data_IF_354825855708
#
_entry.id   IF_354825855708
#
_cell.length_a   1.000
_cell.length_b   1.000
_cell.length_c   1.000
_cell.angle_alpha   90.00
_cell.angle_beta   90.00
_cell.angle_gamma   90.00
#
_symmetry.space_group_name_H-M   'P 1'
#
loop_
_entity.id
_entity.type
_entity.pdbx_description
1 polymer ?
#
# COMPACT_ATOMS: atom_id res chain seq x y z
N UNK A 1 32.59 10.00 -27.41
CA UNK A 1 32.58 9.33 -25.62
C UNK A 1 32.09 8.49 -25.17
N UNK A 2 31.79 7.35 -25.65
CA UNK A 2 30.89 6.13 -25.52
C UNK A 2 30.41 6.37 -23.78
N UNK A 3 28.99 6.47 -23.91
CA UNK A 3 28.46 5.73 -22.97
C UNK A 3 28.05 4.19 -22.93
N UNK A 4 28.91 3.39 -21.78
CA UNK A 4 28.71 2.29 -21.54
C UNK A 4 27.47 1.31 -20.80
N UNK A 5 26.55 1.44 -21.32
CA UNK A 5 25.66 0.82 -21.31
C UNK A 5 25.93 -0.96 -20.36
N UNK A 6 26.08 -0.71 -18.50
CA UNK A 6 26.14 -1.57 -18.01
C UNK A 6 24.61 -2.63 -17.88
N UNK A 7 23.85 -3.48 -18.52
CA UNK A 7 23.10 -4.73 -18.34
C UNK A 7 23.75 -4.85 -17.30
N UNK A 8 23.29 -4.50 -16.27
CA UNK A 8 23.13 -5.94 -14.55
C UNK A 8 22.39 -6.81 -15.07
N UNK A 9 22.80 -8.12 -15.71
CA UNK A 9 22.01 -9.22 -15.52
C UNK A 9 22.25 -9.69 -14.84
N UNK A 10 21.41 -9.98 -13.71
CA UNK A 10 21.53 -10.72 -12.71
C UNK A 10 21.59 -12.16 -12.89
N UNK A 11 22.93 -12.81 -12.60
CA UNK A 11 23.44 -14.10 -12.88
C UNK A 11 22.10 -14.98 -12.22
N UNK A 12 21.39 -15.66 -13.03
CA UNK A 12 21.07 -16.94 -12.69
C UNK A 12 21.95 -17.91 -11.76
N UNK A 13 21.80 -18.13 -10.32
CA UNK A 13 22.68 -19.12 -10.30
C UNK A 13 22.27 -20.44 -10.90
N UNK A 14 23.04 -21.19 -11.59
CA UNK A 14 22.63 -22.16 -12.17
C UNK A 14 22.74 -23.53 -11.50
N UNK A 15 21.54 -24.19 -11.03
CA UNK A 15 21.45 -24.74 -9.90
C UNK A 15 21.82 -26.39 -10.13
N UNK A 16 22.01 -26.15 -11.62
CA UNK A 16 22.44 -27.71 -12.21
C UNK A 16 23.57 -28.83 -11.58
N UNK A 17 24.53 -27.30 -10.60
CA UNK A 17 25.71 -27.67 -9.86
C UNK A 17 25.57 -28.47 -8.59
N UNK A 18 24.27 -28.59 -7.61
CA UNK A 18 23.94 -28.73 -6.36
C UNK A 18 22.75 -29.84 -6.73
N UNK A 19 23.29 -30.70 -5.44
CA UNK A 19 22.18 -31.56 -5.14
C UNK A 19 20.35 -30.90 -4.92
N UNK A 20 19.27 -31.76 -4.87
CA UNK A 20 18.07 -31.27 -4.79
C UNK A 20 18.63 -31.52 -3.19
N UNK A 21 18.92 -31.97 -2.21
CA UNK A 21 18.97 -31.21 -0.83
C UNK A 21 19.73 -30.26 -0.68
N UNK A 22 20.50 -29.42 -1.36
CA UNK A 22 21.48 -28.44 -1.61
C UNK A 22 20.93 -27.45 -1.91
N UNK A 23 19.59 -27.68 -3.04
CA UNK A 23 18.82 -26.51 -3.65
C UNK A 23 17.63 -26.02 -2.71
N UNK A 24 17.55 -27.62 -1.98
CA UNK A 24 16.33 -27.25 -0.90
C UNK A 24 17.04 -26.59 -0.03
N UNK A 25 17.92 -26.71 0.24
CA UNK A 25 18.43 -25.94 2.02
C UNK A 25 18.94 -24.62 1.31
N UNK A 26 19.46 -24.07 0.13
CA UNK A 26 19.34 -22.91 -0.65
C UNK A 26 18.22 -22.02 -0.54
N UNK A 27 17.14 -22.97 -0.95
CA UNK A 27 15.52 -22.31 -0.98
C UNK A 27 14.68 -21.91 0.37
N UNK A 28 15.24 -23.04 1.34
CA UNK A 28 15.03 -22.50 2.94
C UNK A 28 15.67 -21.84 3.36
N UNK A 29 16.62 -21.15 3.06
CA UNK A 29 17.24 -20.10 3.47
C UNK A 29 17.32 -18.34 2.89
N UNK A 30 16.15 -18.39 1.41
CA UNK A 30 15.91 -17.76 0.82
C UNK A 30 14.23 -17.49 1.14
N UNK A 31 13.75 -18.19 2.22
CA UNK A 31 12.57 -17.79 2.41
C UNK A 31 12.20 -16.74 3.69
N UNK A 32 11.89 -15.39 3.52
CA UNK A 32 11.59 -14.08 4.38
C UNK A 32 10.39 -14.57 5.47
N UNK A 33 11.09 -14.30 6.69
CA UNK A 33 10.73 -14.49 7.73
C UNK A 33 9.10 -14.27 8.50
N UNK A 34 8.69 -13.32 8.00
CA UNK A 34 7.49 -12.94 8.13
C UNK A 34 6.58 -13.43 7.19
N UNK A 35 6.80 -13.22 6.03
CA UNK A 35 5.62 -13.27 5.15
C UNK A 35 5.80 -14.64 4.34
N UNK A 36 6.95 -15.58 4.88
CA UNK A 36 7.12 -16.81 4.84
C UNK A 36 6.77 -17.39 3.16
N UNK A 37 7.17 -16.33 2.06
CA UNK A 37 7.34 -16.53 0.97
C UNK A 37 8.44 -16.80 0.07
N UNK A 38 9.05 -17.29 -0.49
CA UNK A 38 10.25 -17.51 -1.12
C UNK A 38 10.36 -17.21 -2.71
N UNK A 39 11.41 -16.82 -3.73
CA UNK A 39 12.01 -16.78 -4.60
C UNK A 39 11.13 -17.27 -5.60
N UNK A 40 10.01 -16.50 -6.95
CA UNK A 40 9.30 -16.60 -7.35
C UNK A 40 7.98 -17.14 -6.73
N UNK A 41 7.74 -17.23 -5.61
CA UNK A 41 6.05 -17.30 -5.04
C UNK A 41 5.48 -15.61 -5.28
N UNK A 42 6.30 -14.57 -5.63
CA UNK A 42 5.55 -13.59 -5.45
C UNK A 42 5.55 -13.08 -6.78
N UNK A 43 4.90 -12.20 -7.14
CA UNK A 43 4.86 -11.77 -8.52
C UNK A 43 5.98 -10.50 -8.47
N UNK A 44 6.27 -9.23 -9.27
CA UNK A 44 6.83 -8.23 -9.20
C UNK A 44 6.14 -7.14 -8.91
N UNK A 45 4.25 -7.19 -9.08
CA UNK A 45 3.60 -5.68 -8.86
C UNK A 45 3.01 -6.37 -7.62
N UNK A 46 2.24 -5.54 -6.89
CA UNK A 46 1.64 -6.19 -5.44
C UNK A 46 0.85 -4.74 -4.82
N UNK A 47 -0.36 -5.83 -4.57
CA UNK A 47 -1.67 -5.11 -3.93
C UNK A 47 -1.28 -5.60 -2.57
N UNK A 48 -0.91 -4.36 -1.49
CA UNK A 48 -0.93 -4.48 -0.21
C UNK A 48 -2.21 -4.10 0.50
N UNK A 49 -3.25 -4.62 0.88
CA UNK A 49 -4.46 -4.57 1.91
C UNK A 49 -4.42 -5.08 3.40
N UNK A 50 -4.61 -3.63 4.03
CA UNK A 50 -4.47 -4.06 5.73
C UNK A 50 -5.34 -5.00 6.27
N UNK A 51 -6.17 -5.65 5.71
CA UNK A 51 -7.25 -6.90 6.31
C UNK A 51 -6.67 -8.08 5.36
N UNK A 52 -6.48 -9.22 6.49
CA UNK A 52 -6.07 -10.36 5.32
C UNK A 52 -7.12 -10.73 4.69
N UNK A 53 -8.72 -10.90 5.59
CA UNK A 53 -9.94 -11.34 4.45
C UNK A 53 -10.14 -10.57 2.74
N UNK A 54 -9.53 -9.46 2.91
CA UNK A 54 -9.45 -8.83 1.36
C UNK A 54 -8.56 -9.32 0.36
N UNK A 55 -7.25 -9.63 1.25
CA UNK A 55 -6.88 -10.81 -0.08
C UNK A 55 -7.40 -11.73 -1.39
N UNK A 56 -8.38 -12.54 -0.83
CA UNK A 56 -8.97 -13.51 -2.13
C UNK A 56 -9.90 -12.53 -2.36
N UNK A 57 -10.43 -11.53 -2.41
CA UNK A 57 -11.68 -10.28 -2.77
C UNK A 57 -10.84 -10.00 -3.70
N UNK A 58 -8.88 -9.65 -3.60
CA UNK A 58 -8.25 -8.64 -4.68
C UNK A 58 -8.09 -10.04 -5.62
N UNK A 59 -7.66 -11.07 -4.97
CA UNK A 59 -7.41 -11.89 -6.02
C UNK A 59 -7.91 -12.46 -6.82
N UNK A 60 -9.46 -12.92 -6.64
CA UNK A 60 -10.69 -12.87 -7.67
C UNK A 60 -10.48 -12.18 -9.08
N UNK A 61 -9.77 -10.89 -9.00
CA UNK A 61 -9.51 -10.07 -10.25
C UNK A 61 -8.28 -10.61 -11.22
N UNK A 62 -7.52 -11.72 -10.03
CA UNK A 62 -6.06 -11.82 -10.88
C UNK A 62 -6.80 -12.98 -12.13
N UNK A 63 -6.03 -13.51 -13.34
CA UNK A 63 -5.91 -14.33 -13.81
C UNK A 63 -5.20 -16.04 -12.91
N UNK A 64 -5.82 -17.09 -12.61
CA UNK A 64 -5.14 -17.70 -12.15
C UNK A 64 -4.96 -18.16 -11.03
N UNK A 65 -5.54 -17.09 -10.09
CA UNK A 65 -5.11 -16.73 -8.67
C UNK A 65 -4.66 -17.86 -7.61
N UNK A 66 -3.37 -18.30 -7.16
CA UNK A 66 -3.35 -19.42 -6.30
C UNK A 66 -3.24 -18.72 -4.62
N UNK A 67 -3.55 -19.10 -3.60
CA UNK A 67 -3.37 -19.01 -2.19
C UNK A 67 -1.83 -19.67 -1.81
N UNK A 68 -0.70 -18.82 -1.67
CA UNK A 68 0.41 -19.38 -1.77
C UNK A 68 0.98 -19.48 -0.31
N UNK A 69 0.34 -18.55 0.53
CA UNK A 69 0.94 -18.18 1.96
C UNK A 69 0.04 -17.59 2.98
N UNK A 70 -0.16 -18.59 4.37
CA UNK A 70 -0.70 -17.76 5.59
C UNK A 70 0.57 -17.70 6.70
N UNK A 71 0.59 -16.35 6.91
CA UNK A 71 1.49 -16.54 8.39
C UNK A 71 1.34 -15.37 8.85
N UNK A 72 0.52 -15.13 10.11
CA UNK A 72 0.38 -14.10 10.77
C UNK A 72 -0.54 -13.01 10.51
N UNK A 73 -0.45 -12.28 10.27
CA UNK A 73 -1.61 -10.92 9.88
C UNK A 73 -1.17 -11.15 8.13
N UNK A 74 -0.09 -11.81 7.41
CA UNK A 74 0.20 -11.89 6.29
C UNK A 74 -0.44 -13.15 5.28
N UNK A 75 -1.09 -12.69 4.57
CA UNK A 75 -1.86 -13.59 3.34
C UNK A 75 -1.39 -13.21 2.20
N UNK A 76 -0.82 -14.20 1.44
CA UNK A 76 -0.32 -14.06 0.17
C UNK A 76 -1.02 -15.20 -1.11
N UNK A 77 -1.57 -14.23 -2.22
CA UNK A 77 -2.01 -15.03 -2.99
C UNK A 77 -1.25 -14.33 -4.70
N UNK A 78 -1.16 -15.46 -5.66
CA UNK A 78 -0.27 -14.86 -6.90
C UNK A 78 -0.69 -15.59 -7.38
N UNK A 79 -0.94 -14.59 -8.79
CA UNK A 79 -1.74 -15.00 -10.05
C UNK A 79 -1.18 -14.04 -11.37
N UNK A 80 -2.09 -13.85 -11.99
CA UNK A 80 -1.51 -12.79 -13.46
C UNK A 80 -2.51 -11.87 -13.49
N UNK A 81 -2.36 -10.61 -14.07
CA UNK A 81 -2.38 -9.52 -14.82
C UNK A 81 -1.98 -9.31 -16.16
N UNK A 82 -2.76 -9.37 -17.37
CA UNK A 82 -1.89 -8.65 -18.51
C UNK A 82 -1.21 -10.25 -19.12
N UNK A 83 -0.67 -11.15 -18.29
CA UNK A 83 -0.03 -11.89 -18.25
C UNK A 83 1.63 -12.04 -17.45
N UNK A 84 1.52 -10.68 -16.63
CA UNK A 84 2.23 -10.17 -15.81
C UNK A 84 1.91 -11.33 -14.32
N UNK A 85 2.92 -11.62 -13.39
CA UNK A 85 3.07 -12.07 -12.28
C UNK A 85 2.43 -10.93 -11.31
N UNK A 86 1.60 -10.97 -10.67
CA UNK A 86 0.99 -10.13 -9.33
C UNK A 86 0.50 -11.21 -8.33
N UNK A 87 0.92 -10.26 -7.46
CA UNK A 87 0.70 -10.84 -5.56
C UNK A 87 -0.39 -9.68 -4.98
N UNK A 88 -1.01 -9.97 -4.60
CA UNK A 88 -1.55 -9.45 -3.21
C UNK A 88 -1.18 -10.08 -1.79
N UNK A 89 -0.91 -9.55 -1.10
CA UNK A 89 -0.44 -9.81 0.50
C UNK A 89 -0.63 -8.62 1.82
N UNK A 90 -1.76 -9.28 2.56
CA UNK A 90 -1.66 -8.63 3.57
C UNK A 90 -0.87 -8.07 4.51
N UNK A 91 -1.29 -6.50 5.16
CA UNK A 91 0.16 -5.99 5.98
C UNK A 91 -0.40 -5.93 7.40
N UNK A 92 -1.59 -6.77 7.67
CA UNK A 92 -1.78 -6.17 9.23
C UNK A 92 -2.09 -4.65 9.04
N UNK A 93 -1.73 -3.70 10.53
CA UNK A 93 -2.39 -2.65 11.16
C UNK A 93 -1.32 -1.92 11.54
N UNK A 94 -1.28 -0.64 10.73
CA UNK A 94 0.17 0.32 10.91
C UNK A 94 1.24 -0.30 10.43
N UNK A 95 2.15 1.37 10.94
CA UNK A 95 3.40 1.45 9.87
C UNK A 95 4.28 -0.07 10.29
N UNK A 96 4.75 -0.65 11.46
CA UNK A 96 5.86 -1.64 11.28
C UNK A 96 5.53 -2.76 10.62
N UNK A 97 3.68 -3.42 10.65
CA UNK A 97 4.08 -4.41 9.99
C UNK A 97 4.10 -4.75 8.54
N UNK A 98 3.24 -2.96 8.33
CA UNK A 98 3.53 -2.99 7.07
C UNK A 98 4.69 -2.51 6.23
N UNK A 99 5.65 -2.36 6.73
CA UNK A 99 7.26 -1.85 6.63
C UNK A 99 7.76 -3.48 6.53
N UNK A 100 7.58 -4.03 7.69
CA UNK A 100 8.25 -5.56 7.62
C UNK A 100 7.68 -6.34 6.12
N UNK A 101 6.10 -6.14 5.68
CA UNK A 101 6.05 -7.09 4.66
C UNK A 101 6.68 -6.91 3.30
N UNK A 102 6.66 -4.84 3.24
CA UNK A 102 7.36 -4.18 2.35
C UNK A 102 8.55 -4.69 1.49
N UNK A 103 9.20 -4.07 3.22
CA UNK A 103 10.91 -4.79 2.80
C UNK A 103 10.65 -6.75 2.54
N UNK A 104 10.37 -7.46 2.69
CA UNK A 104 10.48 -8.78 2.67
C UNK A 104 9.91 -9.05 1.10
N UNK A 105 8.91 -8.30 1.04
CA UNK A 105 8.78 -8.27 -0.46
C UNK A 105 9.80 -8.09 -1.74
N UNK A 106 10.57 -6.99 -1.41
CA UNK A 106 11.39 -5.93 -1.83
C UNK A 106 12.29 -6.91 -2.29
N UNK A 107 12.67 -7.78 -1.14
CA UNK A 107 13.68 -8.78 -1.43
C UNK A 107 13.76 -10.16 -1.92
N UNK A 108 12.38 -10.28 -2.29
CA UNK A 108 11.92 -11.05 -3.57
C UNK A 108 11.95 -10.89 -4.83
N UNK A 109 12.43 -9.50 -4.90
CA UNK A 109 11.96 -8.91 -6.60
C UNK A 109 10.45 -8.15 -6.36
N UNK A 110 10.17 -7.81 -6.03
CA UNK A 110 8.66 -6.75 -6.02
C UNK A 110 8.93 -5.00 -6.15
N UNK A 111 8.79 -4.45 -6.93
CA UNK A 111 9.03 -2.99 -7.37
C UNK A 111 8.05 -2.52 -7.56
N UNK A 112 6.66 -2.76 -7.42
CA UNK A 112 5.61 -1.54 -7.69
C UNK A 112 4.68 -2.02 -6.62
N UNK A 113 4.09 -1.37 -5.67
CA UNK A 113 3.11 -1.79 -4.79
C UNK A 113 1.78 -0.66 -4.83
N UNK A 114 0.87 -1.04 -4.57
CA UNK A 114 -0.72 -0.50 -4.88
C UNK A 114 -1.30 -0.67 -3.36
N UNK A 115 -1.22 0.08 -2.31
CA UNK A 115 -1.70 -0.45 -1.04
C UNK A 115 -3.48 0.39 -1.23
N UNK A 116 -4.32 -0.89 -1.08
CA UNK A 116 -5.34 -0.49 -0.94
C UNK A 116 -6.18 -0.87 0.19
N UNK A 117 -6.53 0.37 1.14
CA UNK A 117 -6.70 0.40 2.26
C UNK A 117 -8.51 1.42 2.70
N UNK A 118 -8.80 1.50 3.71
CA UNK A 118 -9.90 2.35 4.07
C UNK A 118 -9.51 3.28 4.83
N UNK A 119 -10.16 4.36 5.29
CA UNK A 119 -9.60 5.44 5.95
C UNK A 119 -11.03 6.28 6.45
N UNK A 120 -11.00 7.09 7.33
CA UNK A 120 -11.79 8.00 7.75
C UNK A 120 -12.08 9.35 6.94
N UNK A 121 -13.00 10.05 6.74
CA UNK A 121 -12.91 11.09 5.78
C UNK A 121 -12.67 12.27 7.34
N UNK A 122 -12.08 12.96 6.72
CA UNK A 122 -11.31 14.58 7.56
C UNK A 122 -12.45 16.01 6.86
N UNK A 123 -12.14 16.03 5.20
CA UNK A 123 -13.24 17.02 4.86
C UNK A 123 -14.11 16.91 4.94
N UNK A 124 -15.17 18.27 4.76
CA UNK A 124 -16.35 17.51 4.87
C UNK A 124 -17.48 16.92 3.74
N UNK A 125 -16.11 17.34 2.76
CA UNK A 125 -16.67 17.01 1.03
C UNK A 125 -16.23 15.71 0.96
N UNK A 126 -15.34 14.61 1.77
CA UNK A 126 -15.25 13.28 1.70
C UNK A 126 -16.24 12.48 2.52
N UNK A 127 -17.35 12.00 1.50
CA UNK A 127 -18.43 11.28 1.84
C UNK A 127 -18.15 9.83 2.51
N UNK A 128 -18.70 8.69 3.16
CA UNK A 128 -18.89 7.99 3.32
C UNK A 128 -19.03 6.93 1.52
N UNK A 129 -18.06 5.88 1.26
CA UNK A 129 -18.01 5.29 -0.09
C UNK A 129 -17.48 6.08 -1.50
N UNK A 130 -16.88 7.10 -1.01
CA UNK A 130 -15.91 7.56 -1.76
C UNK A 130 -14.10 6.89 -1.79
N UNK A 131 -13.68 7.64 -3.04
CA UNK A 131 -12.99 6.80 -2.71
C UNK A 131 -11.71 7.78 -3.07
N UNK A 132 -10.40 8.08 -2.13
CA UNK A 132 -9.59 8.48 -2.20
C UNK A 132 -8.04 8.18 -2.08
N UNK A 133 -7.52 8.45 -3.17
CA UNK A 133 -5.78 8.59 -3.65
C UNK A 133 -5.20 9.66 -3.21
N UNK A 134 -4.08 9.31 -2.15
CA UNK A 134 -2.97 9.45 -1.59
C UNK A 134 -2.09 10.49 -2.44
N UNK A 135 -1.97 12.16 -2.61
CA UNK A 135 -0.79 12.65 -3.14
C UNK A 135 -0.02 12.84 -1.78
N UNK A 136 0.53 12.29 -0.60
CA UNK A 136 1.18 12.59 -0.01
C UNK A 136 0.56 11.81 1.69
N UNK A 137 1.55 11.48 2.44
CA UNK A 137 0.67 11.16 4.24
C UNK A 137 1.84 12.08 5.15
N UNK A 138 0.66 12.85 6.46
CA UNK A 138 1.11 13.42 6.92
C UNK A 138 2.07 12.39 8.30
N UNK A 139 3.25 12.70 8.53
CA UNK A 139 4.23 11.67 9.11
C UNK A 139 3.85 11.59 10.82
N UNK A 140 2.57 11.34 11.06
CA UNK A 140 2.16 11.21 12.14
C UNK A 140 2.24 9.80 13.45
N UNK A 141 3.25 8.95 12.57
CA UNK A 141 3.43 7.34 12.74
C UNK A 141 5.28 7.46 13.24
N UNK A 142 5.66 6.35 13.86
CA UNK A 142 7.01 6.23 14.34
C UNK A 142 8.26 5.60 12.96
N UNK A 143 7.56 5.24 12.27
CA UNK A 143 7.74 3.97 11.69
C UNK A 143 8.90 4.84 10.77
N UNK A 144 8.14 5.45 9.80
CA UNK A 144 8.89 6.16 8.81
C UNK A 144 10.41 7.34 9.34
N UNK A 145 10.29 7.53 10.39
CA UNK A 145 11.33 8.03 11.40
C UNK A 145 12.47 7.64 11.18
N UNK A 146 12.10 6.33 11.18
CA UNK A 146 13.52 5.55 11.52
C UNK A 146 14.25 5.15 10.26
N UNK A 147 13.35 5.56 9.08
CA UNK A 147 13.90 5.47 7.43
C UNK A 147 14.29 6.48 6.72
N UNK A 148 13.69 7.64 7.37
CA UNK A 148 14.38 8.90 7.14
C UNK A 148 13.62 10.12 7.76
N UNK A 149 14.85 11.18 7.82
CA UNK A 149 14.47 12.36 8.80
C UNK A 149 12.93 12.85 8.26
N UNK A 150 12.67 13.66 9.63
CA UNK A 150 11.25 14.31 9.79
C UNK A 150 10.88 14.88 8.44
N UNK A 151 11.94 15.53 7.88
CA UNK A 151 12.04 16.92 6.56
C UNK A 151 11.47 16.37 5.68
N UNK A 152 12.06 14.94 5.35
CA UNK A 152 11.83 14.40 3.85
C UNK A 152 10.24 14.17 4.10
N UNK A 153 9.88 13.96 2.45
CA UNK A 153 8.35 14.27 2.58
C UNK A 153 7.68 12.68 2.34
N UNK A 154 6.91 12.17 3.21
CA UNK A 154 5.75 11.09 2.71
C UNK A 154 5.10 11.29 1.81
N UNK A 155 5.58 10.97 0.27
CA UNK A 155 4.93 11.14 -0.73
C UNK A 155 4.75 9.74 -1.97
N UNK A 156 3.91 9.20 -2.58
CA UNK A 156 3.72 8.22 -3.45
C UNK A 156 4.61 8.62 -5.06
N UNK A 157 4.98 7.50 -5.18
CA UNK A 157 5.50 7.60 -6.84
C UNK A 157 4.38 8.03 -7.63
N UNK A 158 5.08 9.05 -8.29
CA UNK A 158 4.32 9.57 -9.42
C UNK A 158 3.61 9.00 -10.80
N UNK A 159 4.48 7.85 -10.94
CA UNK A 159 3.55 7.17 -11.78
C UNK A 159 2.30 6.40 -11.30
N UNK A 160 2.56 5.64 -10.38
CA UNK A 160 1.38 4.86 -9.37
C UNK A 160 0.55 5.99 -9.09
N UNK A 161 0.95 7.21 -8.41
CA UNK A 161 -0.53 8.51 -8.36
C UNK A 161 -1.23 8.90 -9.63
N UNK A 162 -0.38 8.88 -10.87
CA UNK A 162 -1.31 8.95 -12.19
C UNK A 162 -2.11 8.29 -12.52
N UNK A 163 -1.05 6.68 -12.42
CA UNK A 163 -2.57 5.93 -13.03
C UNK A 163 -3.30 5.08 -11.75
N UNK A 164 -3.54 5.26 -10.88
CA UNK A 164 -4.83 5.53 -9.63
C UNK A 164 -5.49 6.66 -10.16
N UNK A 165 -5.40 7.97 -9.89
CA UNK A 165 -6.19 8.48 -10.49
C UNK A 165 -7.07 8.17 -11.78
N UNK A 166 -5.73 8.12 -12.97
CA UNK A 166 -6.45 7.63 -14.17
C UNK A 166 -7.52 6.32 -14.19
N UNK A 167 -7.06 5.11 -13.21
CA UNK A 167 -8.18 4.31 -13.28
C UNK A 167 -9.60 4.89 -12.76
N UNK A 168 -9.25 5.76 -11.76
CA UNK A 168 -10.63 5.83 -10.77
C UNK A 168 -11.62 6.76 -11.72
N UNK A 169 -10.98 7.90 -12.55
CA UNK A 169 -11.76 8.19 -13.96
C UNK A 169 -12.23 7.54 -14.57
N UNK A 170 -11.77 6.98 -15.31
CA UNK A 170 -11.68 5.36 -16.38
C UNK A 170 -13.02 4.39 -15.86
N UNK A 171 -13.00 4.51 -14.02
CA UNK A 171 -13.75 3.55 -13.94
C UNK A 171 -15.40 4.09 -13.59
N UNK A 172 -15.21 5.67 -13.53
CA UNK A 172 -16.20 6.35 -13.68
C UNK A 172 -16.73 6.85 -11.60
N UNK A 173 -15.68 6.81 -11.16
CA UNK A 173 -15.68 6.13 -9.28
C UNK A 173 -15.97 8.08 -9.36
N UNK A 174 -16.76 7.94 -7.80
CA UNK A 174 -16.82 9.64 -6.88
C UNK A 174 -15.56 9.11 -6.32
N UNK A 175 -14.11 10.03 -6.53
CA UNK A 175 -12.76 9.95 -6.22
C UNK A 175 -12.55 11.53 -5.73
N UNK A 176 -11.83 11.21 -4.97
CA UNK A 176 -10.70 12.65 -4.60
C UNK A 176 -9.38 12.34 -4.45
N UNK A 177 -8.29 13.66 -4.57
CA UNK A 177 -6.97 13.51 -4.38
C UNK A 177 -6.56 14.15 -3.73
N UNK A 178 -5.72 13.95 -2.43
CA UNK A 178 -5.40 14.72 -1.43
C UNK A 178 -4.40 14.28 -0.23
N UNK A 179 -3.78 14.99 0.45
CA UNK A 179 -2.79 14.36 1.56
C UNK A 179 -3.51 14.11 2.34
N UNK A 180 -3.51 12.59 3.05
CA UNK A 180 -4.02 12.14 4.12
C UNK A 180 -2.90 11.91 5.37
N UNK A 181 -3.93 12.07 6.52
CA UNK A 181 -2.85 11.77 7.93
C UNK A 181 -2.87 10.36 8.21
N UNK A 182 -1.54 10.14 8.31
CA UNK A 182 -1.09 8.52 8.62
C UNK A 182 -0.69 8.35 10.01
N UNK A 183 -1.07 8.12 10.97
CA UNK A 183 -1.29 7.81 12.41
C UNK A 183 -0.73 5.77 12.78
N UNK A 184 -0.22 6.17 14.29
CA UNK A 184 -0.11 4.78 15.05
C UNK A 184 -1.22 4.65 15.75
N UNK A 185 -1.92 5.51 16.30
CA UNK A 185 -2.94 5.75 17.50
C UNK A 185 -4.51 6.11 16.85
N UNK A 186 -4.98 4.47 17.05
CA UNK A 186 -6.47 4.57 16.24
C UNK A 186 -7.53 5.48 17.27
N UNK A 187 -7.18 5.07 18.21
CA UNK A 187 -7.90 6.28 19.13
C UNK A 187 -7.77 7.28 20.06
N UNK A 188 -6.48 7.36 19.83
CA UNK A 188 -5.62 8.79 20.19
C UNK A 188 -6.73 9.72 18.73
N UNK A 189 -6.84 9.25 17.96
CA UNK A 189 -7.87 10.63 16.84
C UNK A 189 -9.39 10.27 17.22
N UNK A 190 -9.82 9.45 17.44
CA UNK A 190 -11.63 8.70 17.90
C UNK A 190 -11.23 8.95 19.06
N UNK A 191 -11.02 9.39 20.18
CA UNK A 191 -11.32 9.62 21.55
C UNK A 191 -9.87 10.50 22.28
N UNK A 192 -9.85 11.42 21.49
CA UNK A 192 -8.69 12.10 21.98
C UNK A 192 -8.37 12.32 23.42
N UNK A 193 -9.52 13.03 24.14
CA UNK A 193 -9.66 13.79 25.16
C UNK A 193 -9.59 12.72 26.80
N UNK A 194 -9.78 11.42 26.22
CA UNK A 194 -9.26 10.61 27.22
C UNK A 194 -7.97 9.73 26.84
N UNK A 195 -7.09 10.37 26.16
CA UNK A 195 -5.74 10.45 26.03
C UNK A 195 -4.63 11.41 27.00
N UNK A 196 -3.81 10.82 27.56
CA UNK A 196 -2.83 12.19 28.51
C UNK A 196 -2.11 13.04 27.39
N UNK A 197 -2.19 13.29 26.46
CA UNK A 197 -1.69 13.93 25.44
C UNK A 197 -2.82 14.68 24.65
N UNK A 198 -3.88 14.50 25.01
CA UNK A 198 -4.86 15.65 24.36
C UNK A 198 -4.72 16.89 23.79
N UNK A 199 -3.87 17.45 24.51
CA UNK A 199 -3.08 18.46 24.37
C UNK A 199 -2.45 18.99 22.96
N UNK A 200 -2.21 17.89 22.41
CA UNK A 200 -1.48 17.66 21.20
C UNK A 200 -2.23 17.27 20.12
N UNK A 201 -2.93 16.23 20.65
CA UNK A 201 -3.56 15.80 19.42
C UNK A 201 -5.16 16.52 18.82
N UNK A 202 -5.65 17.17 19.81
CA UNK A 202 -6.60 17.85 19.36
C UNK A 202 -6.23 19.32 18.31
N UNK A 203 -5.39 19.69 19.08
CA UNK A 203 -4.67 21.35 17.97
C UNK A 203 -4.31 20.25 16.85
N UNK A 204 -3.47 19.38 16.40
CA UNK A 204 -3.06 18.51 15.26
C UNK A 204 -4.25 18.53 14.42
N UNK A 205 -5.59 17.75 14.87
CA UNK A 205 -6.52 17.69 14.70
C UNK A 205 -7.25 18.96 13.49
N UNK A 206 -7.21 19.86 14.26
CA UNK A 206 -7.43 21.33 13.70
C UNK A 206 -6.93 21.26 12.85
N UNK A 207 -5.81 21.46 12.92
CA UNK A 207 -4.56 21.56 11.91
C UNK A 207 -4.26 20.97 10.72
N UNK A 208 -4.74 19.78 11.07
CA UNK A 208 -5.47 18.99 9.79
C UNK A 208 -6.10 19.12 8.97
N UNK A 209 -7.17 19.77 9.51
CA UNK A 209 -8.44 20.21 8.78
C UNK A 209 -8.32 21.66 8.54
N UNK A 210 -7.56 22.39 8.78
CA UNK A 210 -7.06 23.86 8.48
C UNK A 210 -6.34 23.75 6.91
N UNK A 211 -5.32 22.79 6.92
CA UNK A 211 -4.76 22.59 6.01
C UNK A 211 -5.34 21.66 4.53
N UNK A 212 -6.73 21.10 4.87
CA UNK A 212 -7.42 20.41 4.16
C UNK A 212 -6.87 19.35 3.79
N UNK A 213 -6.58 18.43 4.67
CA UNK A 213 -5.75 16.70 4.92
C UNK A 213 -7.70 16.20 4.93
N UNK A 214 -7.30 15.45 3.60
CA UNK A 214 -8.55 14.81 3.36
C UNK A 214 -9.42 13.62 3.61
N UNK A 215 -8.43 12.72 4.42
CA UNK A 215 -8.53 11.67 5.31
C UNK A 215 -7.44 10.77 6.39
N UNK A 216 -7.60 10.55 7.20
CA UNK A 216 -7.21 9.60 7.88
C UNK A 216 -7.18 8.01 7.71
N UNK A 217 -5.71 7.15 8.03
CA UNK A 217 -5.48 5.80 7.72
C UNK A 217 -3.87 6.09 8.76
N UNK A 218 -3.33 4.52 8.24
CA UNK A 218 -2.02 3.72 9.63
C UNK A 218 -1.10 3.52 8.74
N UNK A 219 -1.00 3.86 7.59
CA UNK A 219 0.61 3.09 6.51
C UNK A 219 0.95 3.78 5.83
N UNK A 220 0.22 4.86 5.17
CA UNK A 220 1.04 5.18 4.13
C UNK A 220 2.11 6.34 4.09
N UNK A 221 2.51 6.53 5.04
CA UNK A 221 3.81 7.72 5.36
C UNK A 221 4.64 6.55 5.69
N UNK A 222 4.76 5.66 6.35
CA UNK A 222 5.51 4.35 6.51
C UNK A 222 5.96 3.66 4.81
N UNK A 223 5.37 2.99 3.97
CA UNK A 223 4.91 2.66 2.86
C UNK A 223 5.87 3.55 1.81
N UNK A 224 5.43 5.04 1.81
CA UNK A 224 6.23 5.91 1.17
C UNK A 224 7.39 6.10 1.42
N UNK A 225 7.91 5.83 2.66
CA UNK A 225 8.81 6.57 2.90
C UNK A 225 9.94 5.30 3.12
N UNK A 226 9.76 3.94 3.09
CA UNK A 226 10.35 2.71 3.12
C UNK A 226 10.13 2.65 1.27
N UNK A 227 9.40 2.75 0.90
CA UNK A 227 9.60 2.78 -1.02
C UNK A 227 10.99 3.42 -1.35
N UNK A 228 10.84 4.60 -1.03
CA UNK A 228 12.01 5.79 -1.40
C UNK A 228 12.93 5.28 -0.75
N UNK A 229 13.42 4.80 0.36
CA UNK A 229 14.50 4.22 0.86
C UNK A 229 14.84 2.68 0.19
N UNK A 230 14.05 1.84 -0.60
CA UNK A 230 14.50 0.58 -1.21
C UNK A 230 14.38 1.38 -2.61
N UNK A 231 14.69 2.21 -3.19
CA UNK A 231 13.91 2.76 -4.42
C UNK A 231 12.82 1.91 -5.42
N UNK A 232 12.07 1.79 -4.89
CA UNK A 232 10.41 0.91 -5.58
C UNK A 232 9.23 2.36 -5.79
N UNK A 233 8.17 1.89 -6.22
CA UNK A 233 7.21 2.50 -6.82
C UNK A 233 6.36 2.36 -5.40
N UNK A 234 5.71 3.20 -4.90
CA UNK A 234 4.19 2.79 -4.49
C UNK A 234 3.21 3.87 -3.66
N UNK A 235 1.85 3.42 -3.71
CA UNK A 235 0.75 4.69 -4.19
C UNK A 235 -0.05 3.68 -3.09
N UNK A 236 -1.08 4.13 -2.99
CA UNK A 236 -2.41 4.22 -2.13
C UNK A 236 -3.82 4.90 -2.15
N UNK A 237 -4.75 4.04 -2.32
CA UNK A 237 -6.56 4.38 -2.64
C UNK A 237 -6.45 3.56 -1.09
N UNK A 238 -8.15 4.25 -1.26
CA UNK A 238 -8.85 4.29 0.18
C UNK A 238 -10.24 4.08 -0.11
N UNK A 239 -11.02 3.51 0.12
CA UNK A 239 -12.27 3.60 0.32
C UNK A 239 -12.68 3.99 1.79
N UNK A 240 -13.50 4.92 1.84
CA UNK A 240 -13.76 6.17 2.97
C UNK A 240 -15.28 4.94 3.25
N UNK A 241 -14.68 4.62 4.81
CA UNK A 241 -15.80 4.24 5.73
C UNK A 241 -17.01 5.36 6.10
N UNK A 242 -16.35 5.99 6.62
CA UNK A 242 -16.94 6.97 7.86
C UNK A 242 -16.16 8.75 8.05
N UNK A 243 -16.96 9.47 7.88
CA UNK A 243 -16.19 11.08 8.36
C UNK A 243 -16.83 11.71 9.55
N UNK A 244 -16.33 11.76 10.73
CA UNK A 244 -15.99 11.93 11.92
C UNK A 244 -16.43 13.15 12.14
N UNK A 245 -15.98 14.43 10.95
CA UNK A 245 -16.55 15.72 10.89
C UNK A 245 -17.81 15.88 10.48
N UNK A 246 -18.18 15.29 9.66
CA UNK A 246 -19.05 15.33 8.75
C UNK A 246 -20.71 14.98 9.83
N UNK A 247 -20.29 13.80 11.08
CA UNK A 247 -21.16 13.43 12.15
C UNK A 247 -21.45 14.63 12.83
N UNK A 248 -20.13 15.22 13.77
CA UNK A 248 -20.44 16.26 13.99
C UNK A 248 -20.89 17.53 13.71
N UNK A 249 -20.75 18.33 12.68
CA UNK A 249 -21.52 18.61 11.26
C UNK A 249 -22.85 18.64 11.34
N UNK A 250 -23.44 17.21 12.01
CA UNK A 250 -24.81 16.91 12.13
C UNK A 250 -25.44 16.63 10.21
N UNK A 251 -24.12 16.38 9.58
CA UNK A 251 -24.76 15.91 8.24
C UNK A 251 -24.80 14.53 8.00
N UNK A 252 -25.77 14.49 7.15
CA UNK A 252 -26.00 12.89 6.60
C UNK A 252 -24.89 12.19 6.20
N UNK A 253 -24.79 10.93 6.95
CA UNK A 253 -23.88 10.03 6.83
C UNK A 253 -24.07 8.91 6.88
N UNK A 254 -23.78 7.86 6.39
CA UNK A 254 -23.96 6.20 6.07
C UNK A 254 -22.45 5.74 6.19
N UNK A 255 -22.44 4.65 7.10
CA UNK A 255 -21.34 3.99 7.41
C UNK A 255 -20.95 2.95 5.45
N UNK A 256 -19.70 3.15 5.16
CA UNK A 256 -20.12 2.21 4.02
C UNK A 256 -18.68 1.14 4.64
N UNK A 257 -18.99 -0.43 4.29
CA UNK A 257 -17.98 -1.55 3.87
C UNK A 257 -17.51 -1.84 2.99
N UNK A 258 -18.59 -1.17 2.19
CA UNK A 258 -18.12 -2.24 0.58
C UNK A 258 -17.01 -1.64 0.05
N UNK A 259 -15.56 -2.31 -0.17
CA UNK A 259 -14.25 -1.72 -0.55
C UNK A 259 -14.18 -2.21 -1.79
N UNK A 260 -15.13 -2.25 -2.54
CA UNK A 260 -14.98 -3.14 -3.94
C UNK A 260 -14.90 -1.67 -5.03
N UNK A 261 -15.29 -0.65 -4.62
CA UNK A 261 -14.58 0.87 -5.76
C UNK A 261 -12.77 0.88 -5.73
N UNK A 262 -12.70 0.61 -4.05
CA UNK A 262 -10.94 1.07 -4.05
C UNK A 262 -9.95 -0.55 -4.97
N UNK A 263 -10.71 -1.56 -4.54
CA UNK A 263 -10.06 -2.81 -5.00
C UNK A 263 -10.10 -2.82 -6.79
N UNK A 264 -11.16 -2.17 -7.29
CA UNK A 264 -11.00 -2.35 -8.70
C UNK A 264 -10.36 -1.34 -9.44
N UNK A 265 -10.26 0.02 -8.49
CA UNK A 265 -9.20 1.05 -8.96
C UNK A 265 -7.02 1.18 -8.46
N UNK A 266 -7.16 0.24 -7.83
CA UNK A 266 -6.27 -0.53 -7.21
C UNK A 266 -5.54 -1.56 -8.49
N UNK A 267 -6.55 -2.48 -8.57
CA UNK A 267 -6.19 -3.70 -9.49
C UNK A 267 -5.92 -2.54 -11.07
N UNK A 268 -7.23 -1.71 -11.44
CA UNK A 268 -6.97 -1.12 -12.83
C UNK A 268 -5.77 -0.40 -13.19
N UNK A 269 -5.19 0.49 -11.74
CA UNK A 269 -3.85 1.10 -12.09
C UNK A 269 -2.92 0.24 -12.10
N UNK A 270 -2.86 -0.91 -11.84
CA UNK A 270 -2.06 -2.12 -11.89
C UNK A 270 -1.78 -2.62 -13.25
N UNK A 271 -2.82 -2.65 -13.86
CA UNK A 271 -3.06 -2.91 -15.71
C UNK A 271 -2.33 -1.74 -16.49
N UNK A 272 -2.73 -0.60 -15.89
CA UNK A 272 -1.91 0.59 -16.60
C UNK A 272 -0.16 0.69 -16.38
N UNK A 273 -0.37 0.58 -14.91
CA UNK A 273 1.35 0.53 -14.67
C UNK A 273 2.32 -0.66 -15.52
N UNK A 274 1.29 -1.71 -15.72
CA UNK A 274 2.01 -2.84 -16.45
C UNK A 274 2.13 -2.45 -17.85
N UNK A 275 1.28 -1.86 -18.44
CA UNK A 275 1.19 -1.48 -19.68
C UNK A 275 2.29 -0.51 -19.91
N UNK A 276 2.35 0.43 -19.11
CA UNK A 276 3.52 1.54 -19.06
C UNK A 276 4.80 1.36 -19.01
N UNK A 277 4.98 -0.09 -18.28
CA UNK A 277 6.24 -0.73 -18.20
C UNK A 277 6.50 -1.95 -20.19
N UNK A 278 6.12 -1.99 -20.39
CA UNK A 278 6.35 -3.03 -21.12
C UNK A 278 5.95 -2.13 -22.51
N UNK A 279 5.45 -0.72 -22.73
CA UNK A 279 5.96 -0.23 -23.09
C UNK A 279 7.46 0.96 -23.52
N UNK A 280 7.91 0.99 -22.31
CA UNK A 280 9.16 1.16 -22.22
C UNK A 280 10.49 0.89 -22.27
N UNK A 281 9.97 -0.37 -22.23
CA UNK A 281 11.00 -2.09 -22.88
C UNK A 281 11.02 -1.95 -24.53
#
# INVERSE_FOLDING_TARGET
MGYNKRTSGRKICDVSRYTKQEVDIMQEREVQFHIQCGPGQVGEYCILPGDPGRCQAIAQYFDDPVHVQTNREYVTYTGTLLGEPVSVVSTGIGGPSASIAMEELCNLGVHTFVRVGTCGGIKLEVQSGDVVVATGAVRMEGTSREYAPIEYPAVPDYQVLTALTAAAERLGKLWKAGVVQCKDSFYGQHSPGRMPVSYELEPKWEAWKRLGVLASEMESAALFTVAAARGVRCGSVFHVIWNQEREKAGLDQKESHDTSAAIQVGVEALKLLIQQDRACT
#
